data_IF_630194835175
#
_entry.id   IF_630194835175
#
_cell.length_a   1.000
_cell.length_b   1.000
_cell.length_c   1.000
_cell.angle_alpha   90.00
_cell.angle_beta   90.00
_cell.angle_gamma   90.00
#
_symmetry.space_group_name_H-M   'P 1'
#
loop_
_entity.id
_entity.type
_entity.pdbx_description
1 polymer ?
#
# COMPACT_ATOMS: atom_id res chain seq x y z
N UNK A 1 -29.07 38.45 10.67
CA UNK A 1 -29.85 37.49 9.87
C UNK A 1 -28.86 36.46 8.79
N UNK A 2 -28.35 35.36 9.62
CA UNK A 2 -27.46 34.78 9.11
C UNK A 2 -28.48 33.49 8.89
N UNK A 3 -28.31 32.96 7.24
CA UNK A 3 -29.60 31.90 6.74
C UNK A 3 -28.81 31.26 5.71
N UNK A 4 -28.07 30.24 6.02
CA UNK A 4 -27.63 28.77 5.07
C UNK A 4 -27.63 29.38 4.08
N UNK A 5 -26.37 28.96 3.42
CA UNK A 5 -25.58 28.50 2.52
C UNK A 5 -25.64 27.59 2.17
N UNK A 6 -26.84 26.56 1.58
CA UNK A 6 -27.06 25.18 2.04
C UNK A 6 -26.06 24.58 1.10
N UNK A 7 -25.63 23.26 1.53
CA UNK A 7 -24.82 22.71 1.18
C UNK A 7 -25.51 21.81 -0.19
N UNK A 8 -26.57 22.42 -0.58
CA UNK A 8 -27.27 22.05 -1.66
C UNK A 8 -26.37 22.62 -3.01
N UNK A 9 -26.16 23.68 -3.05
CA UNK A 9 -25.60 24.74 -3.95
C UNK A 9 -24.50 24.01 -4.37
N UNK A 10 -23.50 23.64 -3.73
CA UNK A 10 -22.02 23.30 -3.47
C UNK A 10 -21.98 21.98 -4.67
N UNK A 11 -23.01 20.76 -4.33
CA UNK A 11 -23.10 19.68 -4.53
C UNK A 11 -23.44 19.79 -6.09
N UNK A 12 -24.76 21.03 -6.31
CA UNK A 12 -25.17 21.03 -7.76
C UNK A 12 -23.98 21.86 -8.56
N UNK A 13 -23.38 22.41 -7.96
CA UNK A 13 -22.10 22.98 -8.95
C UNK A 13 -20.91 21.82 -9.17
N UNK A 14 -20.59 21.07 -8.33
CA UNK A 14 -19.75 20.36 -8.45
C UNK A 14 -20.15 19.09 -9.51
N UNK A 15 -21.57 18.81 -9.59
CA UNK A 15 -22.19 17.93 -10.51
C UNK A 15 -22.38 18.49 -12.27
N UNK A 16 -22.57 20.03 -11.56
CA UNK A 16 -22.48 21.00 -13.07
C UNK A 16 -21.03 20.39 -13.76
N UNK A 17 -20.10 20.89 -13.20
CA UNK A 17 -18.68 20.76 -13.40
C UNK A 17 -18.40 19.15 -13.92
N UNK A 18 -18.58 18.36 -13.24
CA UNK A 18 -18.16 17.41 -13.68
C UNK A 18 -18.90 16.56 -14.96
N UNK A 19 -20.14 17.16 -15.46
CA UNK A 19 -20.83 17.04 -16.68
C UNK A 19 -19.96 17.41 -18.01
N UNK A 20 -18.99 18.50 -17.84
CA UNK A 20 -17.77 18.78 -18.89
C UNK A 20 -16.83 18.11 -18.81
N UNK A 21 -16.73 17.01 -17.72
CA UNK A 21 -15.34 16.28 -17.77
C UNK A 21 -15.54 15.39 -18.78
N UNK A 22 -14.63 14.48 -19.44
CA UNK A 22 -14.66 13.51 -20.57
C UNK A 22 -15.06 12.33 -19.39
N UNK A 23 -16.02 11.64 -19.81
CA UNK A 23 -16.55 10.01 -19.26
C UNK A 23 -15.60 9.07 -19.15
N UNK A 24 -15.08 8.75 -18.11
CA UNK A 24 -13.80 8.05 -17.83
C UNK A 24 -14.32 6.62 -18.85
N UNK A 25 -13.31 6.20 -19.78
CA UNK A 25 -13.52 5.14 -20.63
C UNK A 25 -13.34 3.75 -19.69
N UNK A 26 -13.18 3.69 -18.19
CA UNK A 26 -12.53 2.79 -17.29
C UNK A 26 -13.72 2.07 -16.43
N UNK A 27 -14.93 3.56 -16.55
CA UNK A 27 -15.82 3.52 -15.47
C UNK A 27 -16.81 2.17 -15.67
N UNK A 28 -17.02 1.75 -16.82
CA UNK A 28 -18.15 1.25 -17.20
C UNK A 28 -17.65 -0.11 -17.01
N UNK A 29 -16.38 -0.73 -17.66
CA UNK A 29 -16.05 -2.03 -17.80
C UNK A 29 -15.64 -2.45 -16.24
N UNK A 30 -14.99 -1.68 -15.31
CA UNK A 30 -14.76 -1.47 -14.16
C UNK A 30 -15.98 -1.78 -13.61
N UNK A 31 -17.44 -1.26 -13.30
CA UNK A 31 -18.06 -1.46 -13.06
C UNK A 31 -19.07 -2.64 -13.20
N UNK A 32 -18.82 -3.31 -14.50
CA UNK A 32 -18.88 -4.27 -14.89
C UNK A 32 -17.88 -5.23 -14.11
N UNK A 33 -17.10 -5.00 -14.00
CA UNK A 33 -16.33 -6.50 -13.47
C UNK A 33 -16.71 -6.41 -11.62
N UNK A 34 -16.70 -5.37 -11.17
CA UNK A 34 -17.23 -5.14 -9.93
C UNK A 34 -18.45 -5.62 -9.37
N UNK A 35 -19.03 -5.73 -10.27
CA UNK A 35 -20.98 -6.24 -10.19
C UNK A 35 -20.87 -7.93 -10.27
N UNK A 36 -20.06 -7.80 -11.16
CA UNK A 36 -20.28 -9.41 -11.43
C UNK A 36 -19.71 -10.08 -10.11
N UNK A 37 -18.21 -9.08 -9.64
CA UNK A 37 -17.83 -9.72 -8.63
C UNK A 37 -19.10 -9.93 -7.52
N UNK A 38 -19.28 -8.74 -6.75
CA UNK A 38 -20.35 -9.25 -6.16
C UNK A 38 -21.52 -9.94 -6.31
N UNK A 39 -22.14 -10.03 -7.32
CA UNK A 39 -23.16 -10.74 -7.78
C UNK A 39 -22.76 -12.65 -7.63
N UNK A 40 -21.63 -12.62 -8.09
CA UNK A 40 -20.78 -14.12 -8.10
C UNK A 40 -20.02 -14.69 -6.86
N UNK A 41 -19.78 -13.86 -6.01
CA UNK A 41 -18.56 -14.06 -4.53
C UNK A 41 -19.43 -13.65 -3.29
N UNK A 42 -19.41 -14.64 -2.31
CA UNK A 42 -19.62 -13.64 -0.89
C UNK A 42 -18.92 -12.85 -0.47
N UNK A 43 -19.52 -11.87 0.35
CA UNK A 43 -18.70 -11.17 1.09
C UNK A 43 -17.43 -11.48 2.10
N UNK A 44 -17.23 -12.81 2.36
CA UNK A 44 -16.05 -13.21 2.91
C UNK A 44 -14.92 -13.84 1.59
N UNK A 45 -15.50 -14.39 0.93
CA UNK A 45 -14.53 -14.93 -0.55
C UNK A 45 -14.18 -13.54 -1.32
N UNK A 46 -14.99 -12.66 -1.52
CA UNK A 46 -14.42 -11.06 -1.67
C UNK A 46 -13.04 -10.41 -1.07
N UNK A 47 -13.57 -10.59 0.59
CA UNK A 47 -12.91 -9.74 1.54
C UNK A 47 -11.75 -10.48 1.91
N UNK A 48 -11.48 -11.58 1.42
CA UNK A 48 -10.63 -12.99 2.33
C UNK A 48 -9.72 -12.52 0.94
N UNK A 49 -9.81 -13.85 -0.31
CA UNK A 49 -9.46 -14.25 -1.32
C UNK A 49 -9.22 -13.12 -1.87
N UNK A 50 -10.42 -12.57 -2.28
CA UNK A 50 -10.23 -11.30 -3.17
C UNK A 50 -9.20 -10.27 -2.92
N UNK A 51 -8.81 -9.70 -1.46
CA UNK A 51 -8.01 -8.64 -1.11
C UNK A 51 -6.27 -10.06 -1.14
N UNK A 52 -6.21 -11.77 -1.13
CA UNK A 52 -5.33 -12.62 -0.95
C UNK A 52 -4.88 -12.05 -2.74
N UNK A 53 -6.04 -12.07 -3.27
CA UNK A 53 -5.30 -12.13 -4.55
C UNK A 53 -5.12 -10.45 -4.92
N UNK A 54 -5.29 -9.35 -4.43
CA UNK A 54 -4.64 -8.56 -5.18
C UNK A 54 -3.92 -8.04 -4.32
N UNK A 55 -3.41 -8.62 -3.32
CA UNK A 55 -1.81 -8.55 -2.89
C UNK A 55 -0.76 -9.54 -3.50
N UNK A 56 -1.42 -10.84 -3.82
CA UNK A 56 -0.27 -11.37 -4.16
C UNK A 56 0.08 -10.58 -5.74
N UNK A 57 -0.80 -10.80 -6.29
CA UNK A 57 -0.90 -10.14 -8.04
C UNK A 57 -0.20 -9.28 -8.28
N UNK A 58 -0.31 -7.81 -7.18
CA UNK A 58 0.65 -6.56 -7.31
C UNK A 58 2.14 -7.04 -6.27
N UNK A 59 1.97 -7.62 -5.43
CA UNK A 59 3.05 -8.28 -5.09
C UNK A 59 4.51 -8.71 -6.25
N UNK A 60 3.82 -9.68 -7.49
CA UNK A 60 4.41 -10.22 -8.24
C UNK A 60 4.63 -9.31 -9.65
N UNK A 61 3.28 -8.87 -10.01
CA UNK A 61 3.84 -7.09 -10.46
C UNK A 61 4.78 -6.26 -10.30
N UNK A 62 5.27 -5.89 -9.29
CA UNK A 62 6.04 -5.17 -9.02
C UNK A 62 7.47 -5.69 -8.55
N UNK A 63 7.54 -6.86 -7.64
CA UNK A 63 8.94 -7.42 -7.45
C UNK A 63 9.57 -8.44 -8.13
N UNK A 64 8.75 -8.79 -9.49
CA UNK A 64 9.05 -9.96 -10.54
C UNK A 64 10.25 -9.15 -11.75
N UNK A 65 9.90 -7.59 -11.97
CA UNK A 65 10.37 -7.04 -12.70
C UNK A 65 11.75 -6.50 -12.01
N UNK A 66 11.58 -5.87 -10.86
CA UNK A 66 12.80 -5.61 -10.23
C UNK A 66 13.56 -6.84 -9.43
N UNK A 67 13.62 -7.97 -9.59
CA UNK A 67 13.88 -9.41 -9.67
C UNK A 67 14.84 -9.67 -11.04
N UNK A 68 14.58 -9.63 -12.27
CA UNK A 68 14.81 -9.64 -13.35
C UNK A 68 15.51 -8.83 -13.84
N UNK A 69 15.61 -7.15 -12.89
CA UNK A 69 16.62 -6.19 -13.30
C UNK A 69 17.81 -6.27 -13.10
N UNK A 70 18.27 -7.46 -11.63
CA UNK A 70 19.24 -7.70 -11.70
C UNK A 70 20.09 -8.58 -12.93
N UNK A 71 19.25 -8.92 -13.66
CA UNK A 71 20.39 -9.58 -14.86
C UNK A 71 20.43 -8.87 -15.92
N UNK A 72 20.04 -7.93 -16.55
CA UNK A 72 19.77 -7.06 -17.18
C UNK A 72 20.98 -6.13 -17.29
N UNK A 73 22.20 -5.94 -17.89
CA UNK A 73 23.48 -5.49 -17.84
C UNK A 73 23.07 -3.53 -18.09
N UNK A 74 21.76 -3.06 -18.53
CA UNK A 74 21.74 -2.16 -18.97
C UNK A 74 21.34 -1.51 -17.41
N UNK A 75 20.37 -2.38 -16.62
CA UNK A 75 19.46 -1.84 -15.32
C UNK A 75 20.39 -1.97 -14.11
N UNK A 76 21.73 -2.79 -14.36
CA UNK A 76 22.53 -2.50 -13.30
C UNK A 76 22.99 -1.21 -13.15
N UNK A 77 23.11 -0.42 -13.78
CA UNK A 77 23.52 1.12 -13.69
C UNK A 77 22.56 1.97 -12.64
N UNK A 78 21.36 1.53 -12.06
CA UNK A 78 20.34 2.03 -11.66
C UNK A 78 20.75 1.38 -10.58
N UNK A 79 21.03 0.95 -10.53
CA UNK A 79 21.54 -0.08 -8.49
C UNK A 79 22.16 1.31 -7.63
N UNK A 80 21.85 1.03 -6.49
CA UNK A 80 22.15 1.85 -5.59
C UNK A 80 23.72 1.78 -5.21
N UNK A 81 23.74 0.30 -4.61
CA UNK A 81 24.56 -0.24 -3.87
C UNK A 81 25.49 -0.79 -4.77
N UNK A 82 26.49 -0.66 -6.03
CA UNK A 82 27.10 -1.50 -6.71
C UNK A 82 28.57 -2.21 -6.07
N UNK A 83 28.86 -1.59 -5.29
CA UNK A 83 29.70 -2.68 -4.47
C UNK A 83 29.30 -3.73 -3.70
N UNK A 84 28.10 -3.59 -3.50
CA UNK A 84 27.34 -4.90 -2.85
C UNK A 84 27.12 -6.24 -3.86
N UNK A 85 27.27 -6.84 -4.28
CA UNK A 85 26.18 -8.02 -5.04
C UNK A 85 25.36 -8.67 -4.29
N UNK A 86 24.35 -9.17 -4.72
CA UNK A 86 23.29 -9.91 -3.89
C UNK A 86 23.94 -11.71 -4.10
N UNK A 87 24.05 -12.21 -2.84
CA UNK A 87 24.39 -13.61 -3.12
C UNK A 87 23.32 -14.33 -2.95
N UNK A 88 23.39 -15.50 -4.02
CA UNK A 88 22.19 -16.48 -3.87
C UNK A 88 22.03 -16.98 -2.26
N UNK A 89 23.04 -17.05 -1.73
CA UNK A 89 22.24 -17.76 -0.12
C UNK A 89 21.21 -16.73 0.65
N UNK A 90 22.12 -15.45 0.54
CA UNK A 90 20.79 -14.17 0.98
C UNK A 90 19.69 -14.43 -0.01
N UNK A 91 19.94 -14.40 -1.02
CA UNK A 91 18.00 -14.26 -2.08
C UNK A 91 17.20 -15.60 -1.66
N UNK A 92 18.40 -16.88 -0.97
CA UNK A 92 17.68 -18.07 -0.67
C UNK A 92 16.67 -18.21 0.69
N UNK A 93 17.53 -17.11 1.47
CA UNK A 93 17.55 -16.81 2.67
C UNK A 93 15.62 -16.25 2.63
N UNK A 94 16.14 -14.51 1.81
CA UNK A 94 14.90 -13.80 1.77
C UNK A 94 13.83 -14.27 1.29
N UNK A 95 13.71 -15.60 0.23
CA UNK A 95 13.01 -15.95 -0.54
C UNK A 95 12.06 -16.87 0.19
N UNK A 96 12.18 -18.31 1.23
CA UNK A 96 12.31 -19.21 2.17
C UNK A 96 11.60 -17.74 3.64
N UNK A 97 11.57 -16.55 3.62
CA UNK A 97 11.53 -15.83 4.98
C UNK A 97 10.20 -14.84 4.26
N UNK A 98 10.22 -14.68 2.99
CA UNK A 98 8.93 -13.82 2.31
C UNK A 98 7.95 -15.00 2.24
N UNK A 99 8.23 -16.49 1.84
CA UNK A 99 7.45 -17.56 1.77
C UNK A 99 6.44 -18.26 3.13
N UNK A 100 7.47 -17.76 4.11
CA UNK A 100 6.74 -18.02 5.39
C UNK A 100 5.76 -17.09 5.78
N UNK A 101 6.22 -15.62 5.90
CA UNK A 101 5.68 -14.38 5.97
C UNK A 101 4.29 -14.28 5.45
N UNK A 102 4.24 -14.35 3.74
CA UNK A 102 2.71 -14.38 3.04
C UNK A 102 2.20 -15.12 3.72
N UNK A 103 2.36 -16.64 4.10
CA UNK A 103 1.45 -17.55 4.14
C UNK A 103 1.34 -17.70 5.94
N UNK A 104 1.83 -17.40 6.46
CA UNK A 104 1.45 -17.55 8.32
C UNK A 104 1.31 -16.24 8.59
N UNK A 105 1.73 -15.05 8.04
CA UNK A 105 1.63 -14.00 8.98
C UNK A 105 0.74 -13.04 8.06
N UNK A 106 1.24 -12.31 6.60
CA UNK A 106 0.02 -11.95 6.09
C UNK A 106 -1.29 -12.51 5.52
N UNK A 107 -1.42 -13.22 4.99
CA UNK A 107 -2.91 -14.24 4.50
C UNK A 107 -3.82 -14.01 5.30
N UNK A 108 -3.48 -14.80 6.85
CA UNK A 108 -4.25 -14.42 8.14
C UNK A 108 -4.57 -13.01 8.70
N UNK A 109 -3.74 -12.25 8.64
CA UNK A 109 -3.99 -10.67 8.44
C UNK A 109 -5.30 -10.32 7.13
N UNK A 110 -4.84 -10.50 6.17
CA UNK A 110 -5.55 -9.83 4.95
C UNK A 110 -7.10 -10.28 5.27
N UNK A 111 -7.22 -11.90 5.24
CA UNK A 111 -8.28 -12.51 5.77
C UNK A 111 -8.89 -11.72 6.84
N UNK A 112 -8.24 -11.02 8.11
CA UNK A 112 -8.89 -10.43 9.10
C UNK A 112 -9.89 -9.05 8.51
N UNK A 113 -9.65 -8.57 7.12
CA UNK A 113 -10.51 -7.51 6.42
C UNK A 113 -11.67 -7.75 6.02
N UNK A 114 -12.52 -9.17 6.35
CA UNK A 114 -13.51 -9.67 6.34
C UNK A 114 -14.01 -8.82 8.05
N UNK A 115 -13.27 -9.61 9.04
CA UNK A 115 -14.17 -9.25 10.16
C UNK A 115 -14.42 -7.56 10.24
N UNK A 116 -13.25 -7.11 9.79
CA UNK A 116 -13.09 -5.45 9.73
C UNK A 116 -14.38 -5.35 9.02
N UNK A 117 -14.48 -5.71 7.68
CA UNK A 117 -15.54 -5.24 6.87
C UNK A 117 -16.93 -5.46 7.62
N UNK A 118 -17.32 -6.49 7.93
CA UNK A 118 -18.48 -6.67 9.12
C UNK A 118 -18.73 -6.25 10.50
N UNK A 119 -17.45 -5.57 10.95
CA UNK A 119 -17.23 -4.83 12.23
C UNK A 119 -17.61 -3.29 12.09
N UNK A 120 -16.86 -2.87 10.69
CA UNK A 120 -17.53 -1.74 10.81
C UNK A 120 -18.78 -1.14 9.91
N UNK A 121 -19.22 -2.14 8.83
CA UNK A 121 -20.44 -2.26 8.28
C UNK A 121 -19.82 -1.58 7.05
N UNK A 122 -19.35 -1.72 6.18
CA UNK A 122 -18.15 -1.35 5.11
C UNK A 122 -18.62 -1.93 3.64
N UNK A 123 -19.68 -1.30 2.94
CA UNK A 123 -19.70 -1.71 1.83
C UNK A 123 -18.92 -1.84 0.55
N UNK A 124 -19.71 -3.10 -0.20
CA UNK A 124 -19.07 -3.23 -1.04
C UNK A 124 -19.41 -3.09 -2.34
N UNK A 125 -20.43 -2.93 -2.56
CA UNK A 125 -21.82 -2.70 -3.33
C UNK A 125 -21.34 -1.36 -4.55
N UNK A 126 -21.60 -1.40 -5.66
CA UNK A 126 -21.12 -0.76 -6.62
C UNK A 126 -22.67 0.54 -6.11
N UNK A 127 -23.16 0.27 -5.62
CA UNK A 127 -24.25 1.66 -5.39
C UNK A 127 -23.71 3.11 -4.41
N UNK A 128 -22.79 1.96 -3.65
CA UNK A 128 -22.11 2.76 -2.28
C UNK A 128 -20.97 3.28 -2.58
N UNK A 129 -20.11 2.97 -4.20
CA UNK A 129 -18.73 3.25 -4.68
C UNK A 129 -18.81 5.24 -4.58
N UNK A 130 -17.61 4.94 -3.87
CA UNK A 130 -17.21 6.88 -3.95
C UNK A 130 -16.73 7.22 -4.95
N UNK A 131 -16.83 8.14 -5.25
CA UNK A 131 -16.44 9.36 -6.39
C UNK A 131 -14.95 8.95 -6.89
N UNK A 132 -13.95 8.73 -7.59
CA UNK A 132 -12.58 8.78 -7.86
C UNK A 132 -12.24 9.60 -6.92
N UNK A 133 -12.27 11.37 -7.21
CA UNK A 133 -11.80 11.93 -6.50
C UNK A 133 -11.66 11.64 -5.00
N UNK A 134 -12.67 11.30 -4.33
CA UNK A 134 -13.02 10.88 -3.00
C UNK A 134 -12.14 9.87 -2.38
N UNK A 135 -11.88 8.68 -3.54
CA UNK A 135 -11.18 7.57 -3.67
C UNK A 135 -9.35 8.16 -3.16
N UNK A 136 -9.33 8.92 -4.29
CA UNK A 136 -7.54 9.45 -4.19
C UNK A 136 -7.34 10.63 -3.24
N UNK A 137 -8.76 11.37 -2.59
CA UNK A 137 -8.44 12.44 -1.34
C UNK A 137 -8.06 11.75 -0.35
N UNK A 138 -8.66 10.59 0.03
CA UNK A 138 -9.00 9.31 0.79
C UNK A 138 -7.60 8.94 1.26
N UNK A 139 -6.76 8.33 -0.26
CA UNK A 139 -5.07 7.86 -0.27
C UNK A 139 -4.41 8.89 0.01
N UNK A 140 -4.20 10.43 -0.28
CA UNK A 140 -3.48 11.04 -0.27
C UNK A 140 -3.88 11.59 1.97
N UNK A 141 -4.24 11.92 1.77
CA UNK A 141 -5.09 11.96 3.58
C UNK A 141 -4.32 11.00 4.51
N UNK A 142 -4.32 9.11 3.65
CA UNK A 142 -3.47 8.00 4.44
C UNK A 142 -2.41 8.45 4.36
N UNK A 143 -1.82 8.40 2.71
CA UNK A 143 -0.09 9.05 2.78
C UNK A 143 0.43 9.50 4.32
N UNK A 144 -0.35 10.70 3.82
CA UNK A 144 0.15 12.14 4.99
C UNK A 144 0.24 11.53 6.80
N UNK A 145 -0.94 10.67 6.97
CA UNK A 145 -0.84 10.01 8.27
C UNK A 145 0.16 9.38 8.57
N UNK A 146 0.32 7.77 7.20
CA UNK A 146 1.27 6.96 7.20
C UNK A 146 2.28 7.45 7.40
N UNK A 147 3.05 8.72 6.84
CA UNK A 147 4.28 9.67 7.16
C UNK A 147 4.74 10.03 8.41
N UNK A 148 3.51 10.52 8.54
CA UNK A 148 4.04 11.15 9.74
C UNK A 148 3.59 10.67 11.36
N UNK A 149 3.38 9.00 10.61
CA UNK A 149 3.28 8.25 11.95
C UNK A 149 4.80 7.29 11.90
N UNK A 150 5.06 6.99 11.05
CA UNK A 150 6.34 6.73 10.48
C UNK A 150 7.68 7.52 10.83
N UNK A 151 7.38 8.57 10.23
CA UNK A 151 8.78 9.37 10.37
C UNK A 151 9.13 9.49 12.49
N UNK A 152 7.56 9.57 13.43
CA UNK A 152 8.14 9.97 14.29
C UNK A 152 8.32 8.59 15.02
N UNK A 153 7.47 7.52 14.44
CA UNK A 153 8.28 6.42 15.67
C UNK A 153 9.32 5.77 15.18
N UNK A 154 10.09 5.79 13.45
CA UNK A 154 11.26 5.64 12.96
C UNK A 154 12.15 6.22 14.07
N UNK A 155 11.93 7.94 14.10
CA UNK A 155 12.93 8.43 15.18
C UNK A 155 12.97 7.73 16.63
N UNK A 156 11.86 7.79 17.17
CA UNK A 156 11.56 6.86 18.68
C UNK A 156 12.72 5.78 17.96
N UNK A 157 12.28 4.83 17.80
CA UNK A 157 13.19 3.46 17.47
C UNK A 157 14.85 3.73 17.35
N UNK A 158 14.75 4.83 16.82
CA UNK A 158 16.45 5.70 16.94
C UNK A 158 17.09 5.43 18.41
N UNK A 159 16.35 6.06 19.23
CA UNK A 159 16.69 6.26 20.27
C UNK A 159 17.48 4.95 20.85
N UNK A 160 18.77 5.41 21.75
CA UNK A 160 18.89 4.28 22.20
C UNK A 160 18.69 3.07 23.10
N UNK A 161 17.62 3.39 23.67
CA UNK A 161 17.20 2.16 24.21
C UNK A 161 16.40 0.91 22.88
N UNK A 162 15.86 1.70 22.02
CA UNK A 162 14.80 1.26 20.84
C UNK A 162 15.78 0.44 19.64
N UNK A 163 16.90 1.17 19.98
CA UNK A 163 17.83 0.98 19.06
C UNK A 163 18.48 -0.50 19.33
N UNK A 164 18.78 -0.49 20.59
CA UNK A 164 19.49 -1.98 20.83
C UNK A 164 18.83 -2.98 21.46
N UNK A 165 17.42 -3.01 20.95
CA UNK A 165 16.50 -4.16 21.29
C UNK A 165 15.76 -3.95 20.29
N UNK A 166 15.70 -3.77 19.49
CA UNK A 166 14.46 -3.73 17.98
C UNK A 166 15.23 -3.65 16.92
N UNK A 167 15.47 -2.02 16.66
CA UNK A 167 15.95 -1.30 15.06
C UNK A 167 17.05 -2.06 14.62
N UNK A 168 18.17 -2.13 16.06
CA UNK A 168 19.46 -3.23 15.11
C UNK A 168 18.86 -4.37 14.15
N UNK A 169 17.93 -4.93 14.83
CA UNK A 169 17.80 -6.01 13.68
C UNK A 169 17.55 -5.99 12.49
N UNK A 170 16.49 -4.65 12.63
CA UNK A 170 16.29 -4.08 10.66
C UNK A 170 17.56 -3.95 10.17
N UNK A 171 18.15 -3.56 10.78
CA UNK A 171 20.01 -2.70 10.25
C UNK A 171 20.80 -3.76 10.22
N UNK A 172 19.99 -5.50 10.20
CA UNK A 172 21.25 -6.36 9.67
C UNK A 172 21.62 -6.74 8.68
N UNK A 173 20.90 -6.28 7.41
CA UNK A 173 21.23 -6.11 6.29
C UNK A 173 21.41 -4.50 5.88
N UNK A 174 22.65 -4.61 5.55
CA UNK A 174 23.20 -2.92 5.37
C UNK A 174 22.91 -2.79 3.57
N UNK A 175 22.66 -3.69 2.64
CA UNK A 175 22.54 -3.39 1.23
C UNK A 175 20.67 -3.67 1.25
N UNK A 176 19.81 -2.66 1.00
CA UNK A 176 18.43 -2.98 0.93
C UNK A 176 18.50 -3.68 -0.26
N UNK A 177 17.79 -4.68 -0.38
CA UNK A 177 17.22 -5.93 -0.77
C UNK A 177 15.78 -5.97 -0.84
N UNK A 178 14.60 -5.89 -1.98
CA UNK A 178 13.18 -5.35 -1.61
C UNK A 178 12.65 -6.46 -0.51
N UNK A 179 13.29 -7.46 -0.44
CA UNK A 179 12.89 -8.64 0.27
C UNK A 179 13.28 -8.38 1.89
N UNK A 180 14.57 -7.53 1.95
CA UNK A 180 15.16 -7.55 3.44
C UNK A 180 13.75 -6.51 3.83
N UNK A 181 13.16 -5.71 3.63
CA UNK A 181 12.37 -5.00 4.22
C UNK A 181 11.49 -4.98 5.40
N UNK A 182 11.18 -6.68 5.04
CA UNK A 182 10.53 -7.29 5.73
C UNK A 182 11.21 -7.88 6.88
N UNK A 183 12.06 -8.02 6.86
CA UNK A 183 13.27 -8.59 8.23
C UNK A 183 12.80 -7.45 9.31
N UNK A 184 11.72 -7.43 9.96
CA UNK A 184 12.45 -6.45 11.58
C UNK A 184 11.75 -7.41 12.94
N UNK A 185 11.66 -6.45 13.49
CA UNK A 185 11.84 -7.10 14.83
C UNK A 185 9.95 -6.88 14.94
N UNK A 186 9.56 -7.96 15.59
CA UNK A 186 8.00 -8.39 15.43
C UNK A 186 7.02 -6.94 16.15
N UNK A 187 7.83 -6.64 17.05
CA UNK A 187 7.39 -5.03 17.67
C UNK A 187 7.43 -3.83 16.30
N UNK A 188 8.59 -3.54 15.80
CA UNK A 188 8.71 -2.71 14.57
C UNK A 188 7.75 -2.96 13.90
N UNK A 189 7.71 -4.45 13.45
CA UNK A 189 6.63 -4.43 12.53
C UNK A 189 5.23 -4.19 12.99
N UNK A 190 4.85 -4.17 14.21
CA UNK A 190 3.39 -3.81 14.61
C UNK A 190 3.49 -2.72 14.96
N UNK A 191 4.38 -1.95 15.08
CA UNK A 191 4.17 -0.26 15.23
C UNK A 191 4.38 0.23 14.95
N UNK A 192 5.19 -0.09 13.49
CA UNK A 192 5.00 0.78 12.24
C UNK A 192 3.91 0.27 11.31
N UNK A 193 3.52 -0.69 11.32
CA UNK A 193 2.37 -1.45 10.50
C UNK A 193 0.99 -0.84 11.26
N UNK A 194 1.06 -0.17 12.34
CA UNK A 194 0.22 0.82 12.80
C UNK A 194 -0.34 1.84 11.77
N UNK A 195 0.59 2.41 11.46
CA UNK A 195 0.18 3.34 10.85
C UNK A 195 -0.49 3.25 9.37
N UNK A 196 -0.03 1.91 8.57
CA UNK A 196 -0.66 1.70 7.45
C UNK A 196 -2.04 1.43 8.22
N UNK A 197 -2.45 1.08 9.37
CA UNK A 197 -4.09 0.29 9.79
C UNK A 197 -4.85 1.92 9.92
N UNK A 198 -3.96 2.92 10.58
CA UNK A 198 -4.91 3.84 10.22
C UNK A 198 -5.32 4.70 8.99
N UNK A 199 -4.43 4.23 8.00
CA UNK A 199 -5.51 4.46 6.86
C UNK A 199 -6.40 3.64 6.57
N UNK A 200 -6.54 2.69 6.93
CA UNK A 200 -8.13 2.04 6.50
C UNK A 200 -8.63 1.87 7.40
N UNK A 201 -8.97 2.34 9.27
CA UNK A 201 -9.46 2.61 10.08
C UNK A 201 -10.11 3.74 10.29
N UNK A 202 -9.58 4.65 9.94
CA UNK A 202 -10.49 6.05 9.59
C UNK A 202 -10.91 6.43 8.26
N UNK A 203 -10.42 5.72 7.30
CA UNK A 203 -10.39 6.13 5.63
C UNK A 203 -11.00 5.46 5.00
N UNK A 204 -10.77 4.09 5.54
CA UNK A 204 -11.50 2.70 5.05
C UNK A 204 -13.06 2.38 4.68
N UNK A 205 -13.90 3.61 3.52
CA UNK A 205 -15.11 3.79 3.81
C UNK A 205 -15.76 2.47 2.72
N UNK A 206 -15.36 2.28 2.16
CA UNK A 206 -15.65 0.99 1.07
C UNK A 206 -14.35 0.41 0.66
N UNK A 207 -14.55 -1.29 0.67
CA UNK A 207 -13.73 -1.52 0.00
C UNK A 207 -12.78 -1.89 -1.03
N UNK A 208 -12.89 -1.22 -2.12
CA UNK A 208 -12.01 -0.17 -2.87
C UNK A 208 -11.16 0.85 -2.45
N UNK A 209 -11.41 1.76 -1.38
CA UNK A 209 -10.48 2.61 -0.54
C UNK A 209 -9.84 1.77 -0.06
N UNK A 210 -10.25 0.29 0.47
CA UNK A 210 -9.18 -0.54 1.66
C UNK A 210 -7.86 -0.81 0.54
N UNK A 211 -8.62 -1.58 -0.59
CA UNK A 211 -7.14 -2.45 -1.54
C UNK A 211 -6.81 -0.87 -2.07
N UNK A 212 -7.50 0.01 -2.91
CA UNK A 212 -6.22 1.15 -3.30
C UNK A 212 -5.98 1.51 -1.99
N UNK A 213 -6.08 1.76 -1.09
CA UNK A 213 -4.58 2.37 0.04
C UNK A 213 -3.63 1.04 0.35
N UNK A 214 -3.91 0.12 0.69
CA UNK A 214 -3.23 -1.18 0.31
C UNK A 214 -2.11 -1.37 -0.75
N UNK A 215 -2.18 -1.45 -1.95
CA UNK A 215 -1.53 -0.90 -3.50
C UNK A 215 -0.49 0.03 -3.23
N UNK A 216 -1.51 1.11 -2.81
CA UNK A 216 -0.27 2.41 -2.79
C UNK A 216 0.61 2.34 -1.44
N UNK A 217 0.55 1.55 -0.78
CA UNK A 217 1.65 1.15 0.04
C UNK A 217 2.30 0.21 -0.14
N UNK A 218 2.01 -1.02 -0.70
CA UNK A 218 2.75 -1.76 -1.91
C UNK A 218 4.08 -1.17 -2.41
N UNK A 219 3.19 -0.55 -3.19
CA UNK A 219 4.07 0.79 -4.63
C UNK A 219 5.29 1.09 -3.63
N UNK A 220 5.09 2.00 -2.66
CA UNK A 220 5.89 2.73 -1.98
C UNK A 220 6.85 1.88 -1.20
N UNK A 221 6.75 0.95 -0.50
CA UNK A 221 7.24 0.15 0.50
C UNK A 221 8.26 -0.69 -0.96
N UNK A 222 7.93 -1.01 -1.79
CA UNK A 222 8.78 -2.06 -2.75
C UNK A 222 9.63 -0.99 -3.47
N UNK A 223 9.69 0.73 -3.78
CA UNK A 223 10.06 1.01 -4.41
C UNK A 223 10.93 1.63 -3.85
N UNK A 224 11.04 1.99 -2.34
CA UNK A 224 12.07 2.88 -1.47
C UNK A 224 12.89 1.47 -0.69
N UNK A 225 12.38 0.19 -1.04
CA UNK A 225 13.60 -1.08 -0.73
C UNK A 225 13.56 -1.80 -1.49
N UNK A 226 13.85 -1.28 -3.09
CA UNK A 226 14.10 -1.66 -4.37
C UNK A 226 15.65 -2.18 -4.86
N UNK A 227 16.15 -1.07 -3.71
CA UNK A 227 17.72 -0.50 -3.96
C UNK A 227 18.01 -0.53 -5.55
N UNK A 228 16.89 0.00 -6.35
CA UNK A 228 17.00 1.02 -7.63
C UNK A 228 16.19 2.24 -7.35
N UNK A 229 17.49 3.13 -8.26
CA UNK A 229 16.88 4.54 -8.43
C UNK A 229 16.98 4.63 -9.89
N UNK A 230 15.58 4.57 -10.25
CA UNK A 230 15.29 5.02 -12.05
C UNK A 230 15.06 6.14 -12.03
N UNK A 231 15.48 7.35 -13.21
CA UNK A 231 15.67 8.39 -13.29
C UNK A 231 14.57 9.25 -13.97
N UNK A 232 13.59 8.22 -13.92
CA UNK A 232 12.14 9.04 -14.45
C UNK A 232 10.82 8.40 -13.68
N UNK A 233 11.47 8.15 -11.96
CA UNK A 233 10.53 7.40 -11.38
C UNK A 233 9.28 8.58 -10.98
N UNK A 234 8.06 8.51 -11.21
CA UNK A 234 7.34 9.55 -11.26
C UNK A 234 6.77 9.51 -10.01
N UNK A 235 7.08 8.72 -8.87
CA UNK A 235 6.52 8.90 -7.73
C UNK A 235 7.60 9.58 -6.66
N UNK A 236 8.78 10.09 -6.92
CA UNK A 236 9.59 10.65 -6.17
C UNK A 236 9.13 11.92 -6.49
N UNK A 237 8.25 12.42 -7.40
CA UNK A 237 7.26 13.97 -7.82
C UNK A 237 6.34 13.89 -6.65
N UNK A 238 5.30 13.21 -5.78
CA UNK A 238 4.96 13.41 -5.35
C UNK A 238 5.65 13.68 -4.00
N UNK A 239 4.91 15.06 -3.16
CA UNK A 239 5.62 15.27 -1.53
C UNK A 239 5.04 14.37 -1.05
N UNK A 240 6.24 14.13 0.52
CA UNK A 240 5.96 13.00 1.03
C UNK A 240 6.10 11.64 0.59
N UNK A 241 6.63 11.14 -0.48
CA UNK A 241 6.94 9.78 -0.55
C UNK A 241 8.31 9.40 -0.74
N UNK A 242 8.43 8.65 -0.13
CA UNK A 242 9.80 7.86 0.16
C UNK A 242 10.53 8.59 1.27
N UNK A 243 9.93 8.91 2.17
CA UNK A 243 10.74 9.42 3.30
C UNK A 243 12.17 9.05 3.45
N UNK A 244 13.10 10.04 3.03
CA UNK A 244 14.67 9.69 3.00
C UNK A 244 14.74 8.90 4.25
N UNK A 245 15.16 8.57 4.74
CA UNK A 245 15.84 7.76 6.45
C UNK A 245 17.35 8.33 6.01
#
# INVERSE_FOLDING_TARGET
MSSLLSSSNLTDTVISATNYLPKNPLQVPFQCAWDYMNNHYSRVQIACIGSILVHEVFFVILNVPLFLAQFVPFLQRYKVQQDKPETYDNQMKAFKLILFSHVFIDMPFICGTYIFTEFFNIPFSWDTMPHWSSVMGRIIISMVMEDTWHYFLHRIMHSKRFYKHCHKVHHTFQAPFSIAAEYAHPLETLTLGMGTMWGVLLLGNHLVVIWGWTLVRMLESYDVHSGYEFPFNPLHLIPFYGGKS
#
